data_IF_639802837784
#
_entry.id   IF_639802837784
#
_cell.length_a   1.000
_cell.length_b   1.000
_cell.length_c   1.000
_cell.angle_alpha   90.00
_cell.angle_beta   90.00
_cell.angle_gamma   90.00
#
_symmetry.space_group_name_H-M   'P 1'
#
loop_
_entity.id
_entity.type
_entity.pdbx_description
1 polymer ?
#
# COMPACT_ATOMS: atom_id res chain seq x y z
N UNK A 1 -36.55 -54.35 -28.16
CA UNK A 1 -37.39 -54.17 -27.05
C UNK A 1 -37.40 -52.60 -26.55
N UNK A 2 -38.83 -51.62 -27.05
CA UNK A 2 -39.89 -51.45 -26.38
C UNK A 2 -39.40 -50.30 -25.81
N UNK A 3 -40.05 -48.79 -25.16
CA UNK A 3 -40.67 -48.34 -26.15
C UNK A 3 -40.74 -46.76 -25.38
N UNK A 4 -41.68 -45.66 -26.09
CA UNK A 4 -42.81 -46.00 -26.41
C UNK A 4 -43.14 -44.23 -27.49
N UNK A 5 -44.05 -44.30 -27.96
CA UNK A 5 -44.28 -42.84 -28.05
C UNK A 5 -44.97 -41.70 -26.76
N UNK A 6 -45.29 -40.49 -27.05
CA UNK A 6 -46.93 -40.12 -27.83
C UNK A 6 -46.43 -39.29 -29.39
N UNK A 7 -47.22 -39.73 -30.34
CA UNK A 7 -48.00 -38.61 -31.17
C UNK A 7 -48.92 -37.51 -30.44
N UNK A 8 -49.51 -36.84 -30.60
CA UNK A 8 -50.69 -35.96 -30.20
C UNK A 8 -50.72 -34.87 -30.99
N UNK A 9 -51.18 -34.96 -32.24
CA UNK A 9 -51.40 -34.25 -33.98
C UNK A 9 -52.99 -33.52 -33.10
N UNK A 10 -53.32 -32.48 -32.78
CA UNK A 10 -53.75 -31.17 -33.06
C UNK A 10 -54.05 -30.46 -34.29
N UNK A 11 -54.83 -30.15 -35.26
CA UNK A 11 -54.79 -29.70 -36.14
C UNK A 11 -55.55 -28.28 -36.38
N UNK A 12 -55.12 -27.08 -36.31
CA UNK A 12 -55.78 -26.29 -36.37
C UNK A 12 -55.44 -24.60 -37.03
N UNK A 13 -56.37 -23.93 -38.21
CA UNK A 13 -56.11 -23.99 -39.60
C UNK A 13 -55.23 -22.49 -39.35
N UNK A 14 -54.61 -22.06 -40.30
CA UNK A 14 -53.92 -20.86 -40.69
C UNK A 14 -54.84 -19.36 -40.73
N UNK A 15 -54.34 -18.16 -40.14
CA UNK A 15 -55.06 -17.04 -40.67
C UNK A 15 -54.03 -15.68 -40.65
N UNK A 16 -54.33 -15.54 -42.11
CA UNK A 16 -52.92 -14.33 -42.56
C UNK A 16 -53.19 -12.89 -41.98
N UNK A 17 -51.90 -12.43 -41.90
CA UNK A 17 -51.96 -11.36 -41.02
C UNK A 17 -50.38 -10.22 -41.22
N UNK A 18 -50.44 -9.72 -41.99
CA UNK A 18 -49.11 -8.89 -42.66
C UNK A 18 -48.62 -7.90 -41.46
N UNK A 19 -47.32 -8.17 -41.95
CA UNK A 19 -45.95 -6.89 -41.46
C UNK A 19 -46.49 -5.83 -40.58
N UNK A 20 -45.39 -5.75 -39.83
CA UNK A 20 -44.47 -4.75 -39.70
C UNK A 20 -43.12 -4.90 -38.68
N UNK A 21 -42.19 -4.59 -38.61
CA UNK A 21 -41.04 -5.18 -38.48
C UNK A 21 -40.55 -3.69 -37.05
N UNK A 22 -40.18 -4.20 -35.52
CA UNK A 22 -39.83 -3.42 -34.49
C UNK A 22 -39.43 -3.71 -33.66
N UNK A 23 -37.93 -3.85 -33.67
CA UNK A 23 -37.12 -4.60 -32.86
C UNK A 23 -36.66 -3.67 -31.41
N UNK A 24 -37.25 -3.44 -30.65
CA UNK A 24 -36.90 -2.49 -29.78
C UNK A 24 -35.28 -2.70 -28.94
N UNK A 25 -34.38 -1.68 -28.94
CA UNK A 25 -33.05 -2.21 -29.12
C UNK A 25 -32.37 -2.38 -27.69
N UNK A 26 -31.77 -3.24 -27.86
CA UNK A 26 -30.26 -3.72 -26.71
C UNK A 26 -30.52 -2.15 -26.11
N UNK A 27 -30.93 -2.06 -24.50
CA UNK A 27 -30.50 -1.19 -23.99
C UNK A 27 -29.09 -0.74 -23.62
N UNK A 28 -28.27 0.39 -23.75
CA UNK A 28 -27.21 0.78 -23.81
C UNK A 28 -26.78 0.37 -22.07
N UNK A 29 -25.72 0.25 -21.19
CA UNK A 29 -25.64 0.39 -20.30
C UNK A 29 -25.39 1.54 -20.30
N UNK A 30 -26.57 2.39 -18.92
CA UNK A 30 -26.08 3.12 -18.56
C UNK A 30 -24.88 3.17 -17.01
N UNK A 31 -23.34 2.68 -17.71
CA UNK A 31 -22.95 3.00 -17.30
C UNK A 31 -22.58 4.26 -16.13
N UNK A 32 -22.10 4.00 -14.91
CA UNK A 32 -22.33 4.77 -13.67
C UNK A 32 -20.96 5.45 -14.26
N UNK A 33 -21.38 6.92 -14.74
CA UNK A 33 -20.06 7.78 -15.09
C UNK A 33 -19.56 8.22 -13.49
N UNK A 34 -18.66 7.10 -12.86
CA UNK A 34 -17.72 7.16 -11.87
C UNK A 34 -17.54 9.21 -12.03
N UNK A 35 -18.15 9.96 -11.38
CA UNK A 35 -17.29 10.96 -11.07
C UNK A 35 -16.17 10.91 -10.77
N UNK A 36 -14.81 11.21 -11.65
CA UNK A 36 -13.51 11.17 -10.78
C UNK A 36 -13.81 12.38 -10.13
N UNK A 37 -12.88 12.23 -9.00
CA UNK A 37 -12.81 12.69 -8.03
C UNK A 37 -11.82 14.23 -8.33
N UNK A 38 -12.54 15.22 -8.21
CA UNK A 38 -12.14 16.64 -8.85
C UNK A 38 -10.44 16.72 -7.85
N UNK A 39 -9.47 16.34 -8.82
CA UNK A 39 -8.03 16.34 -9.13
C UNK A 39 -7.86 17.67 -7.83
N UNK A 40 -8.43 18.95 -7.60
CA UNK A 40 -7.88 20.05 -6.89
C UNK A 40 -6.64 20.61 -7.87
N UNK A 41 -6.36 21.34 -7.41
CA UNK A 41 -5.11 22.19 -7.37
C UNK A 41 -4.18 21.57 -7.90
N UNK A 42 -3.01 21.40 -8.30
CA UNK A 42 -2.02 20.27 -8.20
C UNK A 42 -0.75 21.86 -8.10
N UNK A 43 -0.27 21.11 -7.23
CA UNK A 43 1.12 21.75 -6.30
C UNK A 43 2.09 21.12 -6.95
N UNK A 44 3.55 21.90 -7.75
CA UNK A 44 4.63 21.53 -8.19
C UNK A 44 5.72 20.61 -6.87
N UNK A 45 5.70 19.55 -7.27
CA UNK A 45 6.56 18.53 -5.83
C UNK A 45 7.84 19.29 -5.37
N UNK A 46 8.05 19.90 -4.40
CA UNK A 46 9.41 20.01 -4.26
C UNK A 46 10.88 19.22 -4.11
N UNK A 47 11.63 19.49 -3.62
CA UNK A 47 12.79 18.54 -3.29
C UNK A 47 12.76 17.95 -2.22
N UNK A 48 12.38 18.77 -1.13
CA UNK A 48 11.82 18.39 0.17
C UNK A 48 10.55 17.48 0.75
N UNK A 49 9.88 17.74 -0.52
CA UNK A 49 8.58 16.78 -0.35
C UNK A 49 8.74 15.25 -1.30
N UNK A 50 9.94 15.51 -2.35
CA UNK A 50 10.47 14.12 -3.04
C UNK A 50 11.24 13.51 -2.32
N UNK A 51 12.18 14.27 -1.23
CA UNK A 51 12.88 13.45 -0.44
C UNK A 51 11.86 12.69 1.04
N UNK A 52 10.72 13.22 1.50
CA UNK A 52 9.68 12.57 2.08
C UNK A 52 9.16 11.48 1.49
N UNK A 53 8.84 11.39 0.61
CA UNK A 53 8.13 10.50 -0.19
C UNK A 53 8.93 9.24 -0.46
N UNK A 54 10.23 9.78 -0.25
CA UNK A 54 11.77 8.69 -0.56
C UNK A 54 11.83 7.78 0.91
N UNK A 55 11.58 8.74 2.21
CA UNK A 55 12.03 7.97 2.95
C UNK A 55 10.24 7.39 3.89
N UNK A 56 9.64 8.00 3.28
CA UNK A 56 8.49 7.04 3.50
C UNK A 56 7.82 5.45 3.02
N UNK A 57 8.40 5.30 1.13
CA UNK A 57 8.80 4.70 0.67
C UNK A 57 9.93 3.45 1.10
N UNK A 58 10.87 3.97 1.91
CA UNK A 58 11.91 3.42 2.21
C UNK A 58 11.58 2.69 3.61
N UNK A 59 10.69 3.39 4.72
CA UNK A 59 10.57 2.91 5.53
C UNK A 59 9.33 1.51 5.57
N UNK A 60 9.08 1.54 4.63
CA UNK A 60 7.55 0.81 3.81
C UNK A 60 8.42 -0.46 3.40
N UNK A 61 9.20 -0.14 2.62
CA UNK A 61 9.81 -1.33 2.27
C UNK A 61 11.28 -2.37 3.51
N UNK A 62 11.43 -1.34 4.51
CA UNK A 62 12.33 -1.74 5.07
C UNK A 62 11.46 -2.84 6.53
N UNK A 63 10.04 -1.82 6.60
CA UNK A 63 9.03 -2.81 7.67
C UNK A 63 8.80 -4.60 6.63
N UNK A 64 8.68 -4.24 5.52
CA UNK A 64 8.14 -5.80 4.43
C UNK A 64 9.44 -6.33 4.69
N UNK A 65 10.79 -5.80 4.98
CA UNK A 65 11.84 -7.50 5.06
C UNK A 65 11.97 -7.13 6.65
N UNK A 66 11.94 -6.88 7.56
CA UNK A 66 12.13 -6.67 9.50
C UNK A 66 13.00 -6.29 9.57
N UNK A 67 13.69 -5.21 8.77
CA UNK A 67 14.55 -5.02 9.19
C UNK A 67 14.30 -3.48 10.21
N UNK A 68 13.52 -3.74 11.05
CA UNK A 68 12.92 -2.81 12.16
C UNK A 68 13.77 -1.73 12.75
N UNK A 69 15.40 -1.89 12.52
CA UNK A 69 16.63 -1.32 13.10
C UNK A 69 16.78 0.39 12.43
N UNK A 70 16.66 -0.41 10.73
CA UNK A 70 16.74 0.83 9.93
C UNK A 70 14.93 1.70 9.87
N UNK A 71 14.12 1.01 9.86
CA UNK A 71 12.96 1.04 9.56
C UNK A 71 12.62 2.43 11.17
N UNK A 72 13.55 1.91 12.91
CA UNK A 72 13.64 3.17 13.46
C UNK A 72 14.44 4.20 13.25
N UNK A 73 15.20 3.88 12.72
CA UNK A 73 15.95 5.64 12.44
C UNK A 73 15.22 5.92 10.93
N UNK A 74 14.72 5.78 10.46
CA UNK A 74 13.52 6.75 9.51
C UNK A 74 12.45 7.03 10.17
N UNK A 75 11.65 6.51 11.47
CA UNK A 75 10.53 6.57 12.13
C UNK A 75 11.02 7.70 12.89
N UNK A 76 11.91 7.66 13.38
CA UNK A 76 12.29 8.87 14.58
C UNK A 76 12.84 10.25 13.45
N UNK A 77 12.55 10.36 12.35
CA UNK A 77 12.88 11.52 11.94
C UNK A 77 11.34 11.82 10.91
N UNK A 78 10.58 11.20 10.48
CA UNK A 78 9.29 11.31 10.33
C UNK A 78 8.64 11.75 11.36
N UNK A 79 8.57 11.10 12.45
CA UNK A 79 7.41 11.67 13.87
C UNK A 79 8.20 12.86 14.01
N UNK A 80 9.32 13.10 14.13
CA UNK A 80 9.95 14.00 14.47
C UNK A 80 9.33 15.42 13.22
N UNK A 81 9.06 15.57 12.05
CA UNK A 81 8.79 16.02 10.95
C UNK A 81 6.79 15.79 11.31
N UNK A 82 6.09 15.34 11.46
CA UNK A 82 4.94 15.55 11.95
C UNK A 82 4.82 16.39 13.49
N UNK A 83 5.73 16.44 14.07
CA UNK A 83 5.42 17.35 15.18
C UNK A 83 5.92 18.66 15.17
N UNK A 84 6.48 19.06 13.92
CA UNK A 84 6.38 20.41 13.02
C UNK A 84 5.37 20.75 11.93
N UNK A 85 4.96 19.56 11.58
CA UNK A 85 3.85 19.55 10.25
C UNK A 85 2.76 18.87 10.38
N UNK A 86 1.55 18.91 10.03
CA UNK A 86 0.72 17.57 10.80
C UNK A 86 0.59 17.70 8.93
N UNK A 87 0.83 16.04 8.57
CA UNK A 87 0.88 15.53 6.95
C UNK A 87 -0.79 14.96 7.05
N UNK A 88 -1.25 14.64 8.76
CA UNK A 88 -2.71 14.13 8.37
C UNK A 88 -3.80 15.29 8.11
N UNK A 89 -3.50 16.18 7.80
CA UNK A 89 -4.19 16.96 7.45
C UNK A 89 -4.02 17.54 6.05
N UNK A 90 -2.79 17.59 5.53
CA UNK A 90 -2.69 18.30 4.41
C UNK A 90 -2.28 17.19 3.80
N UNK A 91 -1.76 16.16 4.00
CA UNK A 91 -1.16 14.92 2.84
C UNK A 91 -1.21 13.63 3.51
N UNK A 92 -3.13 13.30 3.79
CA UNK A 92 -3.37 12.27 4.66
C UNK A 92 -2.19 10.45 3.92
N UNK A 93 -3.33 10.81 2.73
CA UNK A 93 -2.93 9.75 2.17
C UNK A 93 -1.36 9.08 1.68
N UNK A 94 -0.22 10.27 2.05
CA UNK A 94 0.88 9.82 1.81
C UNK A 94 1.53 9.04 3.15
N UNK A 95 1.00 9.11 4.30
CA UNK A 95 1.09 8.86 5.50
C UNK A 95 0.70 7.92 6.30
N UNK A 96 -0.25 7.39 5.57
CA UNK A 96 -1.51 6.39 5.78
C UNK A 96 -0.42 4.91 6.14
N UNK A 97 0.31 4.73 5.18
CA UNK A 97 1.22 3.61 4.65
C UNK A 97 2.04 3.28 5.85
N UNK A 98 2.76 4.90 5.97
CA UNK A 98 4.09 4.77 7.51
C UNK A 98 3.15 4.42 8.83
N UNK A 99 1.87 5.35 8.85
CA UNK A 99 1.02 5.01 10.14
C UNK A 99 0.70 3.23 10.22
N UNK A 100 0.48 3.12 9.50
CA UNK A 100 -0.06 1.55 9.35
C UNK A 100 1.06 0.52 9.79
N UNK A 101 2.43 0.99 9.50
CA UNK A 101 3.14 0.10 9.32
C UNK A 101 4.05 0.28 10.65
N UNK A 102 4.14 1.59 11.52
CA UNK A 102 4.39 1.63 12.78
C UNK A 102 3.07 1.07 13.57
N UNK A 103 1.91 1.10 13.49
CA UNK A 103 0.90 0.06 14.33
C UNK A 103 0.92 -1.26 14.33
N UNK A 104 1.42 -1.97 13.08
CA UNK A 104 1.11 -3.44 12.45
C UNK A 104 2.84 -3.61 13.17
N UNK A 105 3.99 -3.06 13.66
CA UNK A 105 4.85 -3.27 14.15
C UNK A 105 5.55 -2.69 15.16
N UNK A 106 4.79 -2.13 15.86
CA UNK A 106 4.75 -1.42 17.07
C UNK A 106 5.50 -1.79 18.41
N UNK A 107 5.59 -3.53 18.76
CA UNK A 107 6.06 -4.31 19.65
C UNK A 107 7.92 -4.45 18.98
N UNK A 108 7.99 -4.01 17.94
CA UNK A 108 9.46 -4.42 17.47
C UNK A 108 10.11 -2.88 17.27
N UNK A 109 9.40 -2.09 16.83
CA UNK A 109 10.03 -0.77 16.73
C UNK A 109 9.70 0.00 18.14
N UNK A 110 8.92 0.02 18.55
CA UNK A 110 8.72 0.68 20.07
C UNK A 110 10.22 0.61 20.89
N UNK A 111 11.31 -0.81 21.16
CA UNK A 111 12.04 -0.34 22.11
C UNK A 111 13.63 0.02 21.39
N UNK A 112 13.21 0.10 20.05
CA UNK A 112 13.87 0.46 19.12
C UNK A 112 14.29 1.80 19.47
N UNK A 113 13.11 2.83 19.18
CA UNK A 113 12.75 3.95 19.62
C UNK A 113 13.54 4.77 20.82
N UNK A 114 13.53 4.29 21.94
CA UNK A 114 14.15 3.82 23.02
C UNK A 114 15.96 3.83 22.92
N UNK A 115 16.06 3.16 22.44
CA UNK A 115 17.52 3.03 22.10
C UNK A 115 18.64 3.78 21.13
N UNK A 116 17.81 5.04 21.01
CA UNK A 116 18.53 5.94 20.11
C UNK A 116 19.68 6.86 20.13
N UNK A 117 20.07 6.50 21.63
CA UNK A 117 21.52 7.06 22.24
C UNK A 117 22.73 6.33 21.82
N UNK A 118 22.62 4.82 21.55
CA UNK A 118 23.70 3.99 21.25
C UNK A 118 24.84 4.40 20.28
N UNK A 119 25.65 4.46 20.07
CA UNK A 119 26.70 5.01 18.92
C UNK A 119 26.40 3.93 17.66
N UNK A 120 25.87 2.79 17.83
CA UNK A 120 25.54 1.98 16.54
C UNK A 120 24.00 2.60 16.12
N UNK A 121 23.29 3.63 16.48
CA UNK A 121 22.20 4.09 16.27
C UNK A 121 22.16 5.26 15.88
N UNK A 122 23.25 6.18 16.38
CA UNK A 122 24.02 7.73 16.65
C UNK A 122 24.75 7.38 15.02
N UNK A 123 25.45 6.25 14.48
CA UNK A 123 26.15 6.18 13.42
C UNK A 123 25.22 6.26 11.85
N UNK A 124 23.90 5.13 12.11
CA UNK A 124 23.15 4.63 11.35
C UNK A 124 22.13 6.23 11.37
N UNK A 125 21.89 6.72 11.96
CA UNK A 125 21.28 8.27 11.71
C UNK A 125 22.24 9.39 11.33
N UNK A 126 23.31 9.26 11.37
CA UNK A 126 24.25 10.45 10.81
C UNK A 126 24.35 10.02 9.41
N UNK A 127 24.68 8.63 9.13
CA UNK A 127 24.65 7.58 7.79
C UNK A 127 23.02 8.22 6.61
N UNK A 128 22.46 8.00 7.13
CA UNK A 128 20.91 8.05 7.05
C UNK A 128 20.55 9.74 6.69
N UNK A 129 21.28 10.71 7.00
CA UNK A 129 21.14 12.16 6.65
C UNK A 129 21.97 12.39 5.81
N UNK A 130 22.75 11.38 5.64
CA UNK A 130 24.21 12.17 4.26
C UNK A 130 23.76 11.60 3.24
N UNK A 131 23.38 9.97 2.98
CA UNK A 131 23.08 9.44 2.20
C UNK A 131 22.24 8.12 2.13
N UNK A 132 20.77 8.47 1.88
CA UNK A 132 19.85 7.56 2.03
C UNK A 132 20.13 6.13 1.62
N UNK A 133 20.86 6.18 0.14
CA UNK A 133 21.07 5.12 -0.02
C UNK A 133 21.91 3.95 0.28
N UNK A 134 23.46 4.94 0.81
CA UNK A 134 24.21 3.82 1.37
C UNK A 134 23.92 3.29 2.74
N UNK A 135 22.61 4.29 3.22
CA UNK A 135 22.12 3.97 4.44
C UNK A 135 21.14 2.26 4.24
N UNK A 136 20.65 3.05 2.88
CA UNK A 136 19.57 1.28 3.02
C UNK A 136 20.44 0.08 2.93
N UNK A 137 21.46 0.90 1.95
CA UNK A 137 22.53 -0.74 1.56
C UNK A 137 23.78 -1.18 2.54
N UNK A 138 24.24 -0.63 3.63
CA UNK A 138 24.82 -0.67 4.36
C UNK A 138 24.10 -2.26 5.33
N UNK A 139 25.18 -3.18 5.14
CA UNK A 139 25.13 -4.76 5.99
C UNK A 139 24.96 -4.08 7.67
N UNK A 140 23.94 -4.27 8.95
CA UNK A 140 23.69 -4.21 9.63
C UNK A 140 25.26 -5.41 9.94
N UNK A 141 26.13 -5.18 11.11
CA UNK A 141 26.80 -6.70 11.48
C UNK A 141 26.04 -7.02 12.53
N UNK A 142 26.00 -7.94 12.83
CA UNK A 142 25.40 -8.31 13.93
C UNK A 142 26.28 -8.44 14.94
N UNK A 143 26.00 -8.05 16.13
CA UNK A 143 26.50 -7.91 17.56
C UNK A 143 27.27 -9.24 17.84
N UNK A 144 29.19 -9.37 17.41
CA UNK A 144 29.77 -10.24 18.05
C UNK A 144 29.38 -10.88 19.64
N UNK A 145 28.86 -11.67 20.02
CA UNK A 145 27.94 -12.26 21.33
C UNK A 145 27.53 -13.05 21.80
N UNK A 146 26.30 -13.62 20.40
CA UNK A 146 25.10 -14.35 20.93
C UNK A 146 25.75 -15.43 21.08
N UNK A 147 27.24 -16.37 20.39
CA UNK A 147 27.53 -17.86 20.26
C UNK A 147 28.40 -18.12 20.77
N UNK A 148 28.63 -18.08 21.91
CA UNK A 148 29.88 -19.09 23.00
C UNK A 148 29.55 -18.90 24.71
N UNK A 149 28.29 -19.36 24.63
CA UNK A 149 28.19 -19.64 26.19
C UNK A 149 27.38 -20.40 26.67
N UNK A 150 27.31 -21.83 25.36
CA UNK A 150 26.57 -23.33 26.22
C UNK A 150 27.63 -24.14 25.96
N UNK A 151 28.86 -24.26 26.01
CA UNK A 151 29.93 -25.58 25.93
C UNK A 151 30.61 -25.77 27.05
N UNK A 152 30.35 -25.70 28.37
CA UNK A 152 30.72 -26.70 29.33
C UNK A 152 30.13 -27.57 30.64
#
# INVERSE_FOLDING_TARGET
MLAAAPDEEDDDEDDDGDEEEVRPKKGKGRAARAESPDAGPTVPMSPALAQLVRKLSAFEALVEREDFVKASVIAVDVLATVERFDPRVYLPMLFSGFFNGLSQHADAIEPLLHGTESLGFRALDQLYRVDLDAFLTAQQRPPRGASSEYEE
#
